data_IF_442530317788
#
_entry.id   IF_442530317788
#
_cell.length_a   1.000
_cell.length_b   1.000
_cell.length_c   1.000
_cell.angle_alpha   90.00
_cell.angle_beta   90.00
_cell.angle_gamma   90.00
#
_symmetry.space_group_name_H-M   'P 1'
#
loop_
_entity.id
_entity.type
_entity.pdbx_description
1 polymer ?
#
# COMPACT_ATOMS: atom_id res chain seq x y z
N UNK A 1 26.77 -19.24 2.78
CA UNK A 1 26.20 -17.58 3.07
C UNK A 1 25.08 -17.64 3.98
N UNK A 2 25.79 -16.99 5.22
CA UNK A 2 24.57 -16.37 6.27
C UNK A 2 23.90 -15.52 5.73
N UNK A 3 22.62 -15.58 5.77
CA UNK A 3 21.93 -14.11 5.25
C UNK A 3 21.90 -12.93 6.47
N UNK A 4 22.55 -11.73 6.38
CA UNK A 4 22.12 -11.08 7.01
C UNK A 4 20.52 -10.18 7.08
N UNK A 5 20.11 -10.87 8.44
CA UNK A 5 18.99 -10.11 8.83
C UNK A 5 19.02 -8.52 8.83
N UNK A 6 18.35 -7.69 7.91
CA UNK A 6 18.31 -6.04 8.31
C UNK A 6 18.79 -5.96 9.91
N UNK A 7 20.15 -5.12 10.62
CA UNK A 7 20.44 -5.01 11.68
C UNK A 7 19.27 -4.47 12.61
N UNK A 8 18.82 -4.74 13.47
CA UNK A 8 17.51 -4.75 14.47
C UNK A 8 17.57 -3.40 15.29
N UNK A 9 18.66 -2.34 15.03
CA UNK A 9 18.44 -0.88 15.01
C UNK A 9 18.06 0.00 13.89
N UNK A 10 18.42 -0.70 12.72
CA UNK A 10 17.61 0.03 11.88
C UNK A 10 16.01 -0.11 11.28
N UNK A 11 15.34 -0.86 12.08
CA UNK A 11 14.11 -1.69 11.94
C UNK A 11 13.51 -0.49 13.14
N UNK A 12 14.20 -0.40 14.41
CA UNK A 12 13.93 0.62 15.60
C UNK A 12 13.86 2.03 15.19
N UNK A 13 14.64 2.45 14.08
CA UNK A 13 14.88 3.89 13.20
C UNK A 13 14.07 3.87 12.86
N UNK A 14 13.59 3.14 11.95
CA UNK A 14 12.94 3.45 10.77
C UNK A 14 11.14 3.39 11.88
N UNK A 15 10.91 3.20 12.36
CA UNK A 15 9.64 2.58 13.45
C UNK A 15 9.27 4.12 13.87
N UNK A 16 10.48 4.40 14.92
CA UNK A 16 10.30 5.74 15.27
C UNK A 16 10.27 6.88 14.34
N UNK A 17 10.77 7.01 13.33
CA UNK A 17 10.74 7.93 12.37
C UNK A 17 9.29 8.19 11.37
N UNK A 18 9.22 6.96 11.64
CA UNK A 18 7.29 6.58 11.04
C UNK A 18 6.12 7.24 12.27
N UNK A 19 6.59 7.28 13.68
CA UNK A 19 6.35 7.57 14.53
C UNK A 19 6.53 9.34 15.07
N UNK A 20 7.30 9.71 14.46
CA UNK A 20 7.94 11.17 14.16
C UNK A 20 7.61 11.83 13.20
N UNK A 21 6.71 11.84 12.32
CA UNK A 21 6.15 12.09 10.53
C UNK A 21 7.70 13.12 10.22
N UNK A 22 9.36 12.69 10.40
CA UNK A 22 10.60 13.43 10.25
C UNK A 22 10.89 12.72 8.18
N UNK A 23 10.21 14.28 7.31
CA UNK A 23 10.81 14.04 6.20
C UNK A 23 9.87 14.07 5.53
N UNK A 24 8.92 14.56 5.66
CA UNK A 24 7.47 15.14 4.64
C UNK A 24 6.78 13.52 4.65
N UNK A 25 7.23 12.42 4.81
CA UNK A 25 5.78 10.92 5.01
C UNK A 25 5.11 10.98 6.18
N UNK A 26 3.60 10.95 5.53
CA UNK A 26 2.64 10.91 6.67
C UNK A 26 2.16 9.40 6.22
N UNK A 27 2.16 8.80 7.71
CA UNK A 27 1.76 7.58 8.16
C UNK A 27 -0.21 7.44 7.78
N UNK A 28 0.15 6.90 6.52
CA UNK A 28 -1.78 6.34 6.24
C UNK A 28 -2.30 5.50 7.41
N UNK A 29 -3.51 6.10 7.97
CA UNK A 29 -4.17 5.12 9.33
C UNK A 29 -5.73 5.07 8.58
N UNK A 30 -6.26 4.02 8.91
CA UNK A 30 -8.07 4.17 9.01
C UNK A 30 -8.32 3.35 7.34
N UNK A 31 -7.40 2.78 6.94
CA UNK A 31 -7.41 2.13 5.60
C UNK A 31 -8.17 0.95 6.18
N UNK A 32 -9.56 1.22 4.80
CA UNK A 32 -10.11 -0.28 4.46
C UNK A 32 -9.37 -1.09 3.70
N UNK A 33 -9.45 -2.02 4.21
CA UNK A 33 -8.44 -3.27 3.78
C UNK A 33 -9.56 -4.31 3.03
N UNK A 34 -9.22 -5.15 1.85
CA UNK A 34 -9.91 -6.06 0.92
C UNK A 34 -8.84 -7.31 0.62
N UNK A 35 -9.16 -8.41 0.97
CA UNK A 35 -8.55 -9.63 0.33
C UNK A 35 -9.55 -10.13 -0.43
N UNK A 36 -8.38 -10.86 -2.22
CA UNK A 36 -8.92 -11.57 -2.79
C UNK A 36 -9.63 -12.86 -2.41
N UNK A 37 -8.58 -13.40 -1.59
CA UNK A 37 -8.62 -14.64 -0.91
C UNK A 37 -9.14 -14.74 0.47
N UNK A 38 -9.99 -13.55 0.95
CA UNK A 38 -10.67 -14.02 2.11
C UNK A 38 -9.48 -13.75 3.27
N UNK A 39 -8.70 -13.38 3.60
CA UNK A 39 -7.43 -13.05 4.73
C UNK A 39 -8.02 -11.58 5.47
N UNK A 40 -8.23 -12.01 6.48
CA UNK A 40 -8.69 -10.63 7.62
C UNK A 40 -7.41 -9.68 8.34
N UNK A 41 -7.69 -9.05 8.39
CA UNK A 41 -6.40 -7.66 8.99
C UNK A 41 -6.71 -6.83 10.06
N UNK A 42 -6.10 -7.09 11.09
CA UNK A 42 -6.06 -6.36 12.09
C UNK A 42 -5.22 -4.93 12.32
N UNK A 43 -5.38 -4.01 12.85
CA UNK A 43 -5.22 -2.57 12.30
C UNK A 43 -4.37 -2.42 13.71
N UNK A 44 -2.91 -2.04 13.64
CA UNK A 44 -2.52 -2.00 14.92
C UNK A 44 -2.19 0.03 15.45
N UNK A 45 -1.87 -0.12 16.06
CA UNK A 45 -1.49 1.49 16.91
C UNK A 45 -0.74 2.62 16.25
N UNK A 46 0.20 1.95 15.38
CA UNK A 46 1.12 2.26 14.74
C UNK A 46 0.92 2.68 13.05
N UNK A 47 -0.80 2.60 12.69
CA UNK A 47 -0.76 2.45 11.43
C UNK A 47 -0.76 1.31 10.22
N UNK A 48 0.26 0.51 10.82
CA UNK A 48 0.49 -1.02 9.99
C UNK A 48 -0.98 -1.87 10.08
N UNK A 49 -0.85 -2.56 9.64
CA UNK A 49 -2.14 -3.80 9.55
C UNK A 49 -1.42 -5.42 9.16
N UNK A 50 -2.16 -6.00 10.54
CA UNK A 50 -1.19 -7.60 10.55
C UNK A 50 -2.19 -8.52 9.96
N UNK A 51 -1.91 -9.17 8.82
CA UNK A 51 -2.75 -10.16 8.39
C UNK A 51 -2.80 -10.97 8.95
N UNK A 52 -4.48 -11.54 9.05
CA UNK A 52 -4.91 -13.47 10.49
C UNK A 52 -5.07 -13.99 9.43
N UNK A 53 -5.43 -15.37 10.02
CA UNK A 53 -5.88 -16.17 9.44
C UNK A 53 -5.61 -16.96 8.80
N UNK A 54 -6.16 -17.63 7.41
CA UNK A 54 -5.46 -18.41 6.42
C UNK A 54 -4.14 -17.98 5.84
N UNK A 55 -3.40 -18.68 5.19
CA UNK A 55 -2.22 -18.30 4.75
C UNK A 55 -1.93 -18.76 2.91
N UNK A 56 -3.10 -18.38 2.18
CA UNK A 56 -2.97 -18.37 0.64
C UNK A 56 -1.59 -18.27 0.51
N UNK A 57 -1.03 -19.07 -1.27
CA UNK A 57 0.08 -19.04 -1.70
C UNK A 57 0.36 -17.49 -2.16
N UNK A 58 -0.85 -16.98 -3.15
CA UNK A 58 -0.83 -15.29 -3.38
C UNK A 58 -2.23 -15.26 -3.21
N UNK A 59 -2.46 -13.36 -2.96
CA UNK A 59 -3.58 -12.83 -2.48
C UNK A 59 -3.12 -11.56 -2.93
N UNK A 60 -4.11 -10.86 -3.42
CA UNK A 60 -4.42 -9.49 -3.64
C UNK A 60 -5.12 -9.05 -2.74
N UNK A 61 -4.32 -7.65 -2.21
CA UNK A 61 -4.76 -7.02 -0.89
C UNK A 61 -4.75 -5.36 -1.27
N UNK A 62 -6.18 -4.87 -1.27
CA UNK A 62 -6.28 -3.54 -1.99
C UNK A 62 -6.72 -2.92 -0.12
N UNK A 63 -5.70 -1.63 -0.57
CA UNK A 63 -5.67 -1.05 0.55
C UNK A 63 -6.36 0.44 0.45
N UNK A 64 -7.85 1.06 1.02
CA UNK A 64 -8.09 2.24 0.81
C UNK A 64 -8.38 2.78 1.80
N UNK A 65 -7.73 4.32 1.65
CA UNK A 65 -7.69 5.67 2.64
C UNK A 65 -7.58 7.13 2.19
N UNK A 66 -8.27 7.84 3.36
CA UNK A 66 -8.47 9.11 2.23
C UNK A 66 -6.72 9.68 2.57
N UNK A 67 -6.93 10.67 1.90
CA UNK A 67 -5.22 11.12 1.77
C UNK A 67 -5.55 12.47 2.68
N UNK A 68 -4.71 12.86 3.63
CA UNK A 68 -4.29 13.64 4.44
C UNK A 68 -3.90 14.78 4.16
N UNK A 69 -3.34 15.00 2.75
CA UNK A 69 -2.28 15.85 2.63
C UNK A 69 -2.57 16.15 0.64
N UNK A 70 -2.39 16.94 0.49
CA UNK A 70 -2.47 17.05 -1.37
C UNK A 70 -1.02 17.27 -1.43
N UNK A 71 -1.17 16.86 -3.06
CA UNK A 71 0.82 16.88 -4.14
C UNK A 71 1.26 15.94 -3.20
N UNK A 72 0.55 14.42 -3.09
CA UNK A 72 1.57 12.83 -2.97
C UNK A 72 2.18 12.95 -4.12
N UNK A 73 3.27 12.83 -4.17
CA UNK A 73 4.55 13.02 -5.28
C UNK A 73 4.93 11.70 -5.02
N UNK A 74 4.43 10.85 -3.67
CA UNK A 74 5.75 9.03 -3.42
C UNK A 74 4.52 8.32 -2.60
N UNK A 75 4.72 6.93 -2.76
CA UNK A 75 4.31 6.49 -1.51
C UNK A 75 5.31 5.11 -1.50
N UNK A 76 5.25 5.31 0.15
CA UNK A 76 6.31 4.00 0.78
C UNK A 76 5.54 2.99 1.53
N UNK A 77 5.72 1.61 0.75
CA UNK A 77 5.23 0.65 1.51
C UNK A 77 6.39 0.04 2.55
N UNK A 78 6.38 -0.46 3.86
CA UNK A 78 7.05 -0.83 4.70
C UNK A 78 6.17 -2.02 5.06
N UNK A 79 7.30 -3.46 4.82
CA UNK A 79 6.87 -4.61 4.94
C UNK A 79 7.98 -4.74 6.35
N UNK A 80 7.12 -5.12 7.63
CA UNK A 80 7.40 -4.99 9.07
C UNK A 80 7.34 -6.09 9.62
N UNK A 81 8.21 -6.41 10.56
CA UNK A 81 8.26 -8.16 11.10
C UNK A 81 7.12 -7.78 12.48
N UNK A 82 6.53 -9.20 12.67
CA UNK A 82 6.37 -9.52 13.55
C UNK A 82 6.23 -10.66 14.14
N UNK A 83 6.11 -10.45 15.88
CA UNK A 83 6.54 -12.12 16.73
C UNK A 83 5.49 -12.96 16.30
N UNK A 84 4.18 -12.74 15.83
CA UNK A 84 3.46 -13.55 15.33
C UNK A 84 3.17 -14.50 14.23
N UNK A 85 4.27 -13.40 13.62
CA UNK A 85 4.07 -14.18 11.98
C UNK A 85 5.58 -15.11 12.21
N UNK A 86 5.63 -16.19 11.26
CA UNK A 86 6.25 -17.39 10.73
C UNK A 86 8.07 -16.83 10.88
N UNK A 87 8.94 -17.22 11.85
CA UNK A 87 10.38 -16.86 11.81
C UNK A 87 10.74 -15.55 12.64
N UNK A 88 9.01 -15.01 13.05
CA UNK A 88 9.42 -13.61 13.19
C UNK A 88 9.95 -12.73 11.92
N UNK A 89 9.41 -12.79 10.86
CA UNK A 89 9.94 -12.37 9.50
C UNK A 89 8.46 -11.48 9.10
N UNK A 90 8.45 -10.53 8.05
CA UNK A 90 7.24 -9.79 7.97
C UNK A 90 5.92 -10.66 6.67
N UNK A 91 6.29 -12.16 6.71
CA UNK A 91 5.73 -12.91 5.81
C UNK A 91 5.07 -14.19 5.99
N UNK A 92 4.01 -14.57 5.36
CA UNK A 92 3.28 -15.95 6.06
C UNK A 92 3.57 -16.94 5.61
N UNK A 93 4.72 -17.23 4.50
CA UNK A 93 5.46 -18.16 4.39
C UNK A 93 6.17 -19.21 5.49
N UNK A 94 6.33 -20.22 5.86
CA UNK A 94 6.89 -21.19 6.29
C UNK A 94 8.05 -20.93 7.03
N UNK A 95 9.07 -20.34 5.74
CA UNK A 95 9.89 -19.10 6.31
C UNK A 95 9.97 -18.23 6.75
N UNK A 96 9.05 -17.47 6.61
CA UNK A 96 9.08 -16.26 7.51
C UNK A 96 8.76 -15.29 6.26
N UNK A 97 9.07 -15.82 4.60
CA UNK A 97 9.55 -14.31 3.92
C UNK A 97 8.03 -14.14 3.22
N UNK A 98 7.98 -12.66 2.82
CA UNK A 98 6.83 -12.05 2.07
C UNK A 98 7.33 -12.29 0.13
N UNK A 99 6.38 -12.63 -0.79
CA UNK A 99 6.92 -12.18 -2.02
C UNK A 99 6.49 -10.79 -2.08
N UNK A 100 6.97 -9.84 -2.72
CA UNK A 100 5.78 -8.94 -3.41
C UNK A 100 6.09 -8.70 -4.78
N UNK A 101 5.11 -9.01 -5.54
CA UNK A 101 4.88 -9.16 -7.34
C UNK A 101 4.57 -7.60 -8.09
N UNK A 102 4.04 -7.02 -7.36
CA UNK A 102 3.56 -6.12 -7.94
C UNK A 102 3.13 -5.29 -7.22
N UNK A 103 2.63 -3.80 -7.47
CA UNK A 103 2.40 -2.54 -6.54
C UNK A 103 1.46 -1.78 -7.74
N UNK A 104 0.17 -1.57 -6.96
CA UNK A 104 -1.00 -0.55 -8.24
C UNK A 104 -1.62 0.45 -7.36
N UNK A 105 -0.93 1.73 -8.16
CA UNK A 105 -1.91 3.36 -7.12
C UNK A 105 -2.59 3.30 -8.21
N UNK A 106 -3.63 3.95 -7.05
CA UNK A 106 -5.03 4.19 -7.72
C UNK A 106 -5.35 5.14 -7.01
N UNK A 107 -5.54 6.85 -7.64
CA UNK A 107 -6.23 8.16 -7.37
C UNK A 107 -7.92 7.22 -7.73
N UNK A 108 -9.04 7.22 -6.30
CA UNK A 108 -10.09 7.54 -6.16
C UNK A 108 -10.62 8.95 -5.90
N UNK A 109 -11.15 9.37 -7.16
CA UNK A 109 -11.79 11.03 -6.78
C UNK A 109 -13.07 10.79 -6.52
N UNK A 110 -13.14 11.20 -5.51
CA UNK A 110 -14.92 11.44 -4.87
C UNK A 110 -15.40 12.71 -6.41
N UNK A 111 -16.33 11.86 -7.50
CA UNK A 111 -16.83 12.55 -8.34
C UNK A 111 -16.18 13.72 -8.55
N UNK A 112 -15.53 13.81 -9.68
CA UNK A 112 -15.92 14.66 -11.24
C UNK A 112 -15.14 13.73 -12.54
N UNK A 113 -15.61 13.45 -13.00
CA UNK A 113 -14.89 13.15 -14.38
C UNK A 113 -13.70 14.33 -14.94
N UNK A 114 -12.07 13.99 -14.69
CA UNK A 114 -11.24 14.72 -15.19
C UNK A 114 -11.80 15.35 -16.26
N UNK A 115 -12.16 17.02 -16.66
CA UNK A 115 -12.48 17.17 -17.64
C UNK A 115 -11.42 17.37 -18.72
N UNK A 116 -11.49 17.16 -19.96
CA UNK A 116 -10.70 16.77 -21.30
C UNK A 116 -10.92 17.64 -22.30
N UNK A 117 -10.25 19.22 -22.29
CA UNK A 117 -10.52 20.13 -23.07
C UNK A 117 -8.97 20.24 -23.63
N UNK A 118 -9.53 20.37 -25.40
CA UNK A 118 -8.44 20.28 -26.40
C UNK A 118 -9.29 21.74 -27.15
N UNK A 119 -7.94 22.22 -27.79
CA UNK A 119 -7.98 23.60 -28.49
C UNK A 119 -8.88 22.96 -29.91
N UNK A 120 -8.18 22.04 -30.25
CA UNK A 120 -9.01 21.01 -31.61
C UNK A 120 -9.62 19.76 -31.60
N UNK A 121 -11.13 19.94 -31.53
CA UNK A 121 -11.93 18.03 -31.85
C UNK A 121 -12.37 18.08 -32.78
N UNK A 122 -11.68 16.71 -33.27
CA UNK A 122 -12.32 16.19 -34.72
C UNK A 122 -13.55 15.51 -34.24
N UNK A 123 -14.90 15.81 -35.19
CA UNK A 123 -15.67 14.78 -35.31
C UNK A 123 -15.68 13.03 -34.92
N UNK A 124 -16.23 12.42 -34.12
CA UNK A 124 -15.56 11.16 -34.16
C UNK A 124 -14.16 10.62 -33.14
N UNK A 125 -13.85 12.12 -32.96
CA UNK A 125 -12.62 11.66 -31.98
C UNK A 125 -12.45 12.52 -31.29
N UNK A 126 -13.79 12.61 -29.97
CA UNK A 126 -14.21 13.93 -29.29
C UNK A 126 -12.64 13.80 -27.98
N UNK A 127 -12.14 14.31 -27.74
CA UNK A 127 -10.98 14.63 -26.53
C UNK A 127 -11.76 13.88 -24.97
N UNK A 128 -13.55 13.78 -24.99
CA UNK A 128 -14.17 12.83 -23.97
C UNK A 128 -14.09 11.93 -24.33
N UNK A 129 -12.93 11.15 -25.02
CA UNK A 129 -12.67 9.83 -25.67
C UNK A 129 -11.40 9.44 -24.87
N UNK A 130 -10.57 10.52 -24.86
CA UNK A 130 -9.36 10.39 -24.11
C UNK A 130 -9.34 9.77 -22.71
N UNK A 131 -10.62 10.07 -22.05
CA UNK A 131 -10.73 9.95 -20.21
C UNK A 131 -12.20 8.53 -20.42
N UNK A 132 -11.83 7.77 -21.55
CA UNK A 132 -13.15 6.77 -21.72
C UNK A 132 -12.87 5.28 -20.98
N UNK A 133 -11.45 5.33 -20.82
CA UNK A 133 -11.04 4.38 -19.42
C UNK A 133 -11.57 2.85 -20.46
N UNK A 134 -11.40 2.48 -21.62
CA UNK A 134 -10.84 1.15 -22.18
C UNK A 134 -9.54 1.30 -22.64
#
# INVERSE_FOLDING_TARGET
MPHLLPNRLLLADREQQLRRGQGGWVVLSGAKVQSTEGVSFGAKQDGSFLALGQAPERDTVTFTVALPIDGVTAVQLDVLTDESLPKGGPGRAPNGNLHLSEIVLKRLAAGEDCKSEADFNQASWEVRHAIDGD
#
